data_IF_731757608901
#
_entry.id   IF_731757608901
#
_cell.length_a   1.000
_cell.length_b   1.000
_cell.length_c   1.000
_cell.angle_alpha   90.00
_cell.angle_beta   90.00
_cell.angle_gamma   90.00
#
_symmetry.space_group_name_H-M   'P 1'
#
loop_
_entity.id
_entity.type
_entity.pdbx_description
1 polymer ?
#
# COMPACT_ATOMS: atom_id res chain seq x y z
N UNK A 1 -14.55 -12.49 -34.19
CA UNK A 1 -13.72 -13.57 -33.79
C UNK A 1 -12.15 -12.87 -33.71
N UNK A 2 -11.40 -12.75 -33.00
CA UNK A 2 -10.83 -13.81 -31.85
C UNK A 2 -11.06 -13.50 -30.22
N UNK A 3 -11.44 -14.66 -29.94
CA UNK A 3 -11.89 -14.53 -28.29
C UNK A 3 -9.98 -14.76 -27.79
N UNK A 4 -9.26 -14.37 -26.87
CA UNK A 4 -7.99 -14.73 -26.32
C UNK A 4 -9.11 -14.44 -24.87
N UNK A 5 -9.31 -16.11 -24.36
CA UNK A 5 -9.20 -16.57 -23.03
C UNK A 5 -8.07 -16.74 -22.40
N UNK A 6 -7.85 -15.62 -21.12
CA UNK A 6 -7.06 -16.50 -20.39
C UNK A 6 -7.36 -15.83 -18.94
N UNK A 7 -7.78 -17.31 -18.18
CA UNK A 7 -8.94 -17.44 -16.84
C UNK A 7 -8.66 -16.93 -15.86
N UNK A 8 -8.41 -16.07 -15.48
CA UNK A 8 -8.45 -15.51 -14.43
C UNK A 8 -9.72 -14.98 -14.11
N UNK A 9 -10.23 -15.78 -12.29
CA UNK A 9 -11.34 -16.40 -12.12
C UNK A 9 -12.15 -14.46 -11.97
N UNK A 10 -12.85 -14.47 -12.92
CA UNK A 10 -13.60 -13.01 -12.95
C UNK A 10 -14.08 -12.41 -11.36
N UNK A 11 -13.32 -12.35 -10.22
CA UNK A 11 -13.65 -11.48 -8.90
C UNK A 11 -15.23 -10.29 -9.40
N UNK A 12 -16.28 -11.42 -8.57
CA UNK A 12 -17.32 -10.41 -8.88
C UNK A 12 -17.03 -8.93 -8.26
N UNK A 13 -16.87 -7.36 -9.42
CA UNK A 13 -17.13 -6.42 -9.00
C UNK A 13 -17.75 -6.03 -7.68
N UNK A 14 -17.56 -6.17 -6.33
CA UNK A 14 -18.38 -6.20 -4.88
C UNK A 14 -17.73 -5.06 -4.27
N UNK A 15 -16.46 -4.57 -4.51
CA UNK A 15 -16.25 -2.82 -4.31
C UNK A 15 -17.13 -1.43 -5.02
N UNK A 16 -17.99 -0.75 -3.95
CA UNK A 16 -18.25 0.25 -4.71
C UNK A 16 -17.43 1.49 -4.27
N UNK A 17 -17.79 2.36 -4.86
CA UNK A 17 -16.96 3.79 -5.25
C UNK A 17 -16.28 4.44 -3.18
N UNK A 18 -17.49 4.18 -2.13
CA UNK A 18 -17.25 4.43 -1.30
C UNK A 18 -16.22 3.35 -0.52
N UNK A 19 -16.10 2.02 -1.11
CA UNK A 19 -15.05 0.80 -0.20
C UNK A 19 -13.93 1.17 -1.07
N UNK A 20 -13.97 1.57 -2.21
CA UNK A 20 -12.52 1.72 -2.85
C UNK A 20 -12.21 3.49 -2.57
N UNK A 21 -12.75 4.43 -2.27
CA UNK A 21 -12.26 5.25 -1.52
C UNK A 21 -11.58 5.07 0.17
N UNK A 22 -12.36 4.14 0.80
CA UNK A 22 -11.68 4.21 2.40
C UNK A 22 -10.62 3.23 2.32
N UNK A 23 -10.45 2.12 1.05
CA UNK A 23 -9.44 1.49 0.62
C UNK A 23 -8.15 2.55 0.18
N UNK A 24 -8.41 3.59 -0.04
CA UNK A 24 -7.19 4.52 -0.90
C UNK A 24 -6.50 5.11 0.24
N UNK A 25 -7.62 5.57 1.35
CA UNK A 25 -7.49 6.50 2.37
C UNK A 25 -6.84 6.04 3.51
N UNK A 26 -6.92 4.53 3.56
CA UNK A 26 -6.36 3.80 5.00
C UNK A 26 -5.17 3.22 3.67
N UNK A 27 -4.71 3.09 2.66
CA UNK A 27 -3.39 2.83 1.92
C UNK A 27 -2.23 3.95 2.33
N UNK A 28 -2.82 5.13 2.11
CA UNK A 28 -2.15 6.99 2.13
C UNK A 28 -1.84 6.90 3.76
N UNK A 29 -2.78 6.90 4.59
CA UNK A 29 -2.52 7.28 5.80
C UNK A 29 -2.34 6.59 6.63
N UNK A 30 -0.98 6.08 7.24
CA UNK A 30 -0.10 5.17 7.66
C UNK A 30 0.65 5.93 8.60
N UNK A 31 1.74 5.20 9.22
CA UNK A 31 2.90 5.46 10.20
C UNK A 31 3.82 7.04 9.34
N UNK A 32 3.62 7.00 8.46
CA UNK A 32 4.36 8.18 7.82
C UNK A 32 4.25 9.32 8.04
N UNK A 33 2.89 9.85 8.33
CA UNK A 33 2.11 11.26 8.73
C UNK A 33 2.89 11.21 10.57
N UNK A 34 2.75 9.95 11.37
CA UNK A 34 3.09 9.98 12.20
C UNK A 34 4.57 10.18 12.89
N UNK A 35 5.71 9.26 12.13
CA UNK A 35 7.17 9.78 12.05
C UNK A 35 7.86 10.53 11.43
N UNK A 36 6.99 10.49 10.33
CA UNK A 36 7.70 11.30 9.16
C UNK A 36 7.60 12.70 9.51
N UNK A 37 6.76 12.93 9.89
CA UNK A 37 6.40 14.16 10.34
C UNK A 37 6.72 14.91 11.01
N UNK A 38 6.94 14.42 12.55
CA UNK A 38 8.12 14.52 13.48
C UNK A 38 9.37 14.53 13.56
N UNK A 39 10.23 13.83 12.55
CA UNK A 39 11.32 14.51 11.75
C UNK A 39 11.11 15.29 11.10
N UNK A 40 10.56 15.65 10.13
CA UNK A 40 10.50 16.70 9.27
C UNK A 40 10.34 17.83 9.86
N UNK A 41 9.64 18.16 10.91
CA UNK A 41 9.11 19.16 12.05
C UNK A 41 10.76 19.62 12.35
N UNK A 42 11.19 18.31 12.97
CA UNK A 42 12.55 19.37 13.35
C UNK A 42 13.57 19.58 12.68
N UNK A 43 13.48 19.46 11.41
CA UNK A 43 14.37 20.15 10.09
C UNK A 43 13.70 21.14 9.68
N UNK A 44 12.70 21.28 9.24
CA UNK A 44 11.77 22.64 8.71
C UNK A 44 11.21 24.00 9.53
N UNK A 45 11.03 23.14 10.62
CA UNK A 45 10.26 24.21 11.92
C UNK A 45 9.04 24.75 11.47
N UNK A 46 8.64 25.94 11.23
CA UNK A 46 7.54 26.24 11.25
C UNK A 46 6.86 25.86 9.39
N UNK A 47 8.01 26.07 9.05
CA UNK A 47 7.78 26.13 7.45
C UNK A 47 7.67 24.86 7.30
N UNK A 48 7.39 23.72 7.64
CA UNK A 48 6.77 22.53 7.33
C UNK A 48 5.37 22.08 6.99
N UNK A 49 4.50 23.48 7.36
CA UNK A 49 3.26 23.17 6.51
C UNK A 49 3.29 23.91 5.37
N UNK A 50 4.48 24.46 4.92
CA UNK A 50 4.57 24.76 3.33
C UNK A 50 5.07 23.71 2.36
N UNK A 51 5.57 22.99 3.02
CA UNK A 51 6.41 21.96 2.55
C UNK A 51 5.54 20.76 2.07
N UNK A 52 4.76 20.83 3.21
CA UNK A 52 2.91 19.77 3.37
C UNK A 52 2.31 20.38 2.22
N UNK A 53 2.31 21.53 1.94
CA UNK A 53 1.17 21.80 1.05
C UNK A 53 1.57 21.84 -0.49
N UNK A 54 3.20 22.44 -0.48
CA UNK A 54 3.48 22.13 -1.85
C UNK A 54 3.84 19.81 -2.73
N UNK A 55 3.91 19.23 -1.31
CA UNK A 55 3.78 17.37 -1.47
C UNK A 55 2.45 17.48 -1.99
N UNK A 56 1.48 18.00 -1.76
CA UNK A 56 -0.09 17.91 -1.19
C UNK A 56 -0.64 18.44 -3.05
N UNK A 57 -0.41 19.91 -3.81
CA UNK A 57 -0.48 19.59 -4.80
C UNK A 57 0.52 19.37 -5.89
N UNK A 58 1.60 18.85 -5.74
CA UNK A 58 2.29 17.75 -6.75
C UNK A 58 1.63 16.18 -6.83
N UNK A 59 1.41 16.12 -5.39
CA UNK A 59 0.74 14.25 -5.25
C UNK A 59 -0.73 14.44 -6.20
N UNK A 60 -1.34 15.68 -6.11
CA UNK A 60 -3.29 15.82 -6.85
C UNK A 60 -2.86 16.07 -8.29
N UNK A 61 -1.66 16.81 -8.36
CA UNK A 61 -1.37 16.32 -9.93
C UNK A 61 -0.76 15.36 -10.90
N UNK A 62 0.20 14.58 -9.92
CA UNK A 62 0.37 12.77 -9.96
C UNK A 62 -0.94 11.92 -9.97
N UNK A 63 -1.99 12.13 -8.92
CA UNK A 63 -3.21 11.41 -8.96
C UNK A 63 -4.04 11.76 -10.12
N UNK A 64 -4.36 13.24 -10.63
CA UNK A 64 -4.52 13.23 -12.13
C UNK A 64 -4.22 12.60 -12.76
N UNK A 65 -3.03 12.74 -13.18
CA UNK A 65 -2.02 11.92 -14.09
C UNK A 65 -2.89 10.08 -14.40
N UNK A 66 -2.72 9.96 -13.26
CA UNK A 66 -2.90 8.43 -13.42
C UNK A 66 -4.33 8.30 -13.15
N UNK A 67 -5.39 9.07 -12.79
CA UNK A 67 -7.00 8.75 -13.42
C UNK A 67 -7.32 8.49 -14.95
N UNK A 68 -6.50 10.05 -15.48
CA UNK A 68 -6.54 9.96 -16.73
C UNK A 68 -6.00 8.47 -17.56
N UNK A 69 -5.08 7.98 -16.99
CA UNK A 69 -4.07 6.89 -17.55
C UNK A 69 -5.40 5.49 -17.76
N UNK A 70 -6.28 5.32 -15.84
CA UNK A 70 -6.59 4.60 -15.65
C UNK A 70 -8.12 4.36 -16.43
N UNK A 71 -8.44 5.78 -16.93
CA UNK A 71 -9.97 5.79 -18.04
C UNK A 71 -9.50 5.39 -19.13
N UNK A 72 -8.31 5.66 -19.57
CA UNK A 72 -8.14 5.28 -21.20
C UNK A 72 -7.64 3.98 -20.96
N UNK A 73 -7.14 2.93 -20.51
CA UNK A 73 -7.21 1.69 -20.07
C UNK A 73 -7.42 1.02 -18.19
N UNK A 74 -8.64 0.41 -18.62
CA UNK A 74 -8.55 0.05 -17.42
C UNK A 74 -8.03 -1.30 -17.12
N UNK A 75 -6.94 -1.78 -17.03
CA UNK A 75 -6.21 -2.73 -16.63
C UNK A 75 -5.77 -2.82 -15.33
N UNK A 76 -5.56 -3.99 -14.85
CA UNK A 76 -5.06 -4.39 -13.37
C UNK A 76 -3.68 -4.86 -13.71
N UNK A 77 -3.06 -3.80 -12.93
CA UNK A 77 -1.19 -3.82 -13.40
C UNK A 77 -0.61 -2.66 -12.70
N UNK A 78 -0.93 -1.29 -12.62
CA UNK A 78 -0.55 -0.57 -12.40
C UNK A 78 0.66 0.31 -13.15
N UNK A 79 1.54 1.35 -12.23
CA UNK A 79 2.59 1.88 -12.97
C UNK A 79 3.93 0.86 -13.74
N UNK A 80 3.45 -0.85 -13.58
CA UNK A 80 4.53 -1.50 -14.38
C UNK A 80 3.64 -1.99 -15.58
N UNK A 81 2.10 -1.91 -15.58
CA UNK A 81 1.67 -2.20 -16.98
C UNK A 81 1.21 -1.03 -18.07
N UNK A 82 1.14 0.45 -17.10
CA UNK A 82 1.48 1.80 -18.00
C UNK A 82 2.91 1.64 -18.67
N UNK A 83 3.80 1.46 -17.90
CA UNK A 83 5.62 1.77 -18.88
C UNK A 83 5.23 0.92 -19.81
N UNK A 84 5.19 -0.51 -19.26
CA UNK A 84 5.47 -1.33 -20.53
C UNK A 84 4.44 -1.13 -21.69
N UNK A 85 3.63 -0.59 -21.91
CA UNK A 85 2.81 -0.35 -22.86
C UNK A 85 3.13 0.85 -23.72
N UNK A 86 3.63 2.50 -22.51
CA UNK A 86 3.62 3.33 -23.12
C UNK A 86 4.97 3.40 -23.87
N UNK A 87 6.05 2.83 -22.95
CA UNK A 87 7.65 3.10 -23.68
C UNK A 87 8.15 1.93 -23.77
N UNK A 88 8.53 1.10 -22.86
CA UNK A 88 9.02 -0.41 -23.24
C UNK A 88 8.94 -1.48 -22.79
N UNK A 89 9.26 -2.78 -22.98
CA UNK A 89 9.13 -3.82 -22.36
C UNK A 89 10.12 -4.09 -21.06
N UNK A 90 11.25 -3.24 -21.20
CA UNK A 90 12.50 -3.19 -20.09
C UNK A 90 12.16 -2.32 -19.58
N UNK A 91 11.35 -1.04 -20.23
CA UNK A 91 11.08 -0.01 -18.94
C UNK A 91 9.56 -0.76 -17.68
N UNK A 92 8.76 -1.47 -18.18
CA UNK A 92 7.61 -1.93 -17.23
C UNK A 92 8.87 -2.82 -16.80
N UNK A 93 9.58 -3.71 -16.93
CA UNK A 93 10.49 -4.36 -15.83
C UNK A 93 10.79 -3.56 -15.03
N UNK A 94 11.67 -2.78 -14.83
CA UNK A 94 12.61 -1.84 -14.46
C UNK A 94 12.04 -0.99 -13.30
N UNK A 95 10.41 -0.67 -13.27
CA UNK A 95 9.23 0.35 -12.99
C UNK A 95 8.96 -0.74 -12.17
N UNK A 96 8.90 -2.09 -12.46
CA UNK A 96 8.08 -3.11 -11.50
C UNK A 96 9.53 -3.28 -10.52
N UNK A 97 10.39 -3.65 -10.39
CA UNK A 97 11.44 -3.72 -9.50
C UNK A 97 11.95 -2.79 -8.85
N UNK A 98 11.68 -1.21 -9.16
CA UNK A 98 12.07 -0.52 -8.44
C UNK A 98 10.77 -0.13 -7.48
N UNK A 99 9.24 -0.82 -7.47
CA UNK A 99 8.27 -0.60 -7.04
C UNK A 99 8.33 -1.41 -6.38
N UNK A 100 8.64 -2.98 -6.12
CA UNK A 100 9.10 -4.03 -4.99
C UNK A 100 9.99 -3.65 -4.27
N UNK A 101 11.47 -2.99 -4.58
CA UNK A 101 12.45 -2.62 -3.92
C UNK A 101 11.46 -1.10 -3.02
N UNK A 102 11.12 -0.38 -3.37
CA UNK A 102 10.77 0.86 -2.94
C UNK A 102 9.36 0.43 -1.73
N UNK A 103 9.12 -0.66 -2.20
CA UNK A 103 7.87 -0.83 -1.04
C UNK A 103 8.57 -1.95 -0.04
N UNK A 104 9.61 -2.70 -0.19
CA UNK A 104 10.24 -2.84 1.09
C UNK A 104 11.40 -2.25 2.05
N UNK A 105 12.04 -0.72 1.29
CA UNK A 105 12.16 -0.31 2.00
C UNK A 105 10.97 0.61 3.17
N UNK A 106 9.94 0.93 2.43
CA UNK A 106 8.48 1.70 2.97
C UNK A 106 8.34 0.50 4.02
N UNK A 107 8.15 -0.85 3.91
CA UNK A 107 7.70 -1.97 4.79
C UNK A 107 8.84 -1.78 5.89
N UNK A 108 10.52 -1.76 5.80
CA UNK A 108 10.93 -1.50 6.85
C UNK A 108 11.08 0.27 7.49
N UNK A 109 10.94 1.03 7.05
CA UNK A 109 10.92 2.39 7.89
C UNK A 109 9.66 2.48 8.70
N UNK A 110 8.52 1.77 8.29
CA UNK A 110 6.64 1.55 8.66
C UNK A 110 7.52 1.01 10.26
N UNK A 111 8.01 -0.09 10.07
CA UNK A 111 8.48 -1.00 11.41
C UNK A 111 9.26 -0.18 11.94
N UNK A 112 10.57 0.47 11.46
CA UNK A 112 11.00 1.20 12.88
C UNK A 112 10.46 2.11 13.72
N UNK A 113 9.54 2.64 12.70
CA UNK A 113 8.62 3.92 13.25
C UNK A 113 8.08 3.42 14.27
N UNK A 114 7.14 2.64 14.21
CA UNK A 114 5.90 1.79 14.85
C UNK A 114 7.08 1.07 16.46
N UNK A 115 8.01 0.81 15.98
CA UNK A 115 9.30 0.29 17.41
C UNK A 115 9.95 1.41 18.33
N UNK A 116 9.96 3.13 17.50
CA UNK A 116 10.18 3.90 18.12
C UNK A 116 9.47 4.44 18.92
N UNK A 117 7.95 4.13 18.58
CA UNK A 117 6.88 4.54 19.11
C UNK A 117 6.92 3.72 20.35
N UNK A 118 7.04 2.59 20.32
CA UNK A 118 7.11 1.19 21.49
C UNK A 118 8.33 1.42 22.36
N UNK A 119 9.15 1.91 21.75
CA UNK A 119 10.44 2.04 23.01
C UNK A 119 10.16 3.64 23.98
N UNK A 120 9.63 4.17 23.40
CA UNK A 120 8.80 5.72 24.09
C UNK A 120 8.09 5.23 25.39
N UNK A 121 7.07 4.57 25.00
CA UNK A 121 6.04 3.67 25.85
C UNK A 121 7.08 3.02 26.67
N UNK A 122 7.99 1.56 26.52
CA UNK A 122 8.71 1.27 27.35
C UNK A 122 10.38 1.46 27.16
N UNK A 123 10.64 2.07 27.69
CA UNK A 123 12.11 2.46 28.31
C UNK A 123 13.22 1.01 28.05
N UNK A 124 12.69 0.33 28.60
CA UNK A 124 13.22 -1.14 28.66
C UNK A 124 13.97 -2.04 27.90
N UNK A 125 13.18 -2.00 26.88
CA UNK A 125 13.49 -2.72 25.29
C UNK A 125 14.28 -2.32 24.62
N UNK A 126 15.20 -2.65 24.14
CA UNK A 126 15.97 -2.31 23.05
C UNK A 126 15.29 -2.05 21.79
N UNK A 127 15.95 -1.07 21.13
CA UNK A 127 14.70 -0.38 19.58
C UNK A 127 14.57 -1.90 18.65
N UNK A 128 16.40 -2.02 18.08
CA UNK A 128 16.53 -2.88 17.60
C UNK A 128 15.68 -4.26 17.21
N UNK A 129 15.10 -4.47 18.47
CA UNK A 129 14.57 -6.32 18.58
C UNK A 129 13.14 -5.15 18.83
N UNK A 130 12.60 -4.57 19.52
CA UNK A 130 11.04 -3.95 19.10
C UNK A 130 10.92 -3.80 17.59
N UNK A 131 11.40 -3.44 16.71
CA UNK A 131 11.14 -3.15 15.47
C UNK A 131 11.27 -5.01 15.07
N UNK A 132 12.32 -5.36 15.28
CA UNK A 132 12.50 -7.13 14.54
C UNK A 132 11.00 -7.45 14.88
N UNK A 133 10.98 -7.87 15.90
CA UNK A 133 9.48 -8.23 16.72
C UNK A 133 8.25 -7.53 16.13
N UNK A 134 8.40 -6.47 16.07
CA UNK A 134 6.47 -6.13 15.08
C UNK A 134 6.71 -6.19 13.89
N UNK A 135 8.19 -6.06 12.90
CA UNK A 135 8.20 -6.64 11.73
C UNK A 135 7.89 -8.36 11.83
N UNK A 136 8.21 -9.08 12.24
CA UNK A 136 7.83 -10.54 12.22
C UNK A 136 6.55 -10.79 12.68
N UNK A 137 6.31 -10.09 13.64
CA UNK A 137 4.39 -10.36 14.10
C UNK A 137 3.41 -9.96 12.62
N UNK A 138 3.61 -8.58 12.07
CA UNK A 138 2.97 -8.13 11.50
C UNK A 138 3.16 -9.14 10.21
N UNK A 139 4.62 -9.00 9.58
CA UNK A 139 4.88 -9.99 8.24
C UNK A 139 4.24 -11.84 9.18
N UNK A 140 4.55 -11.97 9.76
CA UNK A 140 3.54 -13.29 9.81
C UNK A 140 1.78 -13.04 10.10
N UNK A 141 1.30 -12.29 10.53
CA UNK A 141 0.00 -12.13 10.16
C UNK A 141 -0.58 -12.01 9.04
N UNK A 142 0.07 -10.66 8.32
CA UNK A 142 0.31 -10.77 6.83
C UNK A 142 0.21 -11.87 6.16
N UNK A 143 1.25 -12.90 6.20
CA UNK A 143 1.11 -14.40 6.35
C UNK A 143 0.05 -15.48 6.48
N UNK A 144 -0.32 -15.12 7.58
CA UNK A 144 -0.95 -16.20 8.59
C UNK A 144 -2.87 -15.60 7.79
N UNK A 145 -2.67 -14.38 7.26
CA UNK A 145 -4.07 -13.52 7.14
C UNK A 145 -4.34 -13.43 5.61
N UNK A 146 -3.22 -13.82 5.01
CA UNK A 146 -3.62 -14.09 3.26
C UNK A 146 -4.33 -15.52 2.68
N UNK A 147 -4.26 -16.35 3.68
CA UNK A 147 -4.38 -17.42 3.90
C UNK A 147 -5.96 -17.64 4.34
N UNK A 148 -6.05 -17.11 5.48
CA UNK A 148 -7.24 -16.79 5.68
C UNK A 148 -8.88 -16.07 5.39
N UNK A 149 -8.19 -15.49 4.17
CA UNK A 149 -9.22 -14.98 3.24
C UNK A 149 -10.45 -15.37 2.16
N UNK A 150 -9.48 -16.55 1.82
CA UNK A 150 -10.24 -17.74 1.29
C UNK A 150 -10.99 -18.74 1.85
N UNK A 151 -10.14 -19.24 3.16
CA UNK A 151 -10.87 -20.14 3.76
C UNK A 151 -12.12 -19.60 5.08
N UNK A 152 -11.52 -18.98 5.28
CA UNK A 152 -13.30 -17.92 6.25
C UNK A 152 -14.16 -17.61 5.69
N UNK A 153 -14.00 -16.64 3.84
CA UNK A 153 -15.17 -17.39 2.46
C UNK A 153 -15.97 -18.32 2.80
N UNK A 154 -15.31 -19.51 2.51
CA UNK A 154 -15.82 -20.32 2.46
C UNK A 154 -16.62 -21.33 3.67
N UNK A 155 -16.34 -21.31 5.31
CA UNK A 155 -16.64 -21.15 6.72
C UNK A 155 -18.09 -20.24 6.57
N UNK A 156 -17.98 -18.92 6.38
CA UNK A 156 -19.39 -18.20 6.31
C UNK A 156 -20.06 -18.49 5.06
N UNK A 157 -19.92 -18.82 4.11
CA UNK A 157 -20.92 -19.54 3.14
C UNK A 157 -21.82 -20.86 3.65
N UNK A 158 -20.45 -21.56 3.97
CA UNK A 158 -21.34 -22.96 4.87
C UNK A 158 -22.37 -22.36 6.00
N UNK A 159 -21.79 -21.64 6.56
CA UNK A 159 -22.76 -20.63 8.30
C UNK A 159 -24.00 -20.42 7.56
N UNK A 160 -24.14 -19.78 6.18
CA UNK A 160 -25.22 -18.87 6.06
C UNK A 160 -26.07 -20.03 5.23
N UNK A 161 -25.92 -21.00 4.90
CA UNK A 161 -27.51 -21.92 3.77
C UNK A 161 -27.55 -23.06 5.09
N UNK A 162 -28.22 -23.23 5.88
CA UNK A 162 -29.14 -23.29 6.70
C UNK A 162 -30.29 -22.20 7.43
N UNK A 163 -30.08 -21.15 6.92
CA UNK A 163 -31.75 -20.53 7.61
C UNK A 163 -32.14 -19.44 6.53
#
# INVERSE_FOLDING_TARGET
MAKNSSQHGELKPTLGLFDATAISIGAIVGAGIYVVTGIAARFAGPALIVSMLLAAAISTLTALSFAELTLWKPIEGSIYEYSYQLISPFAGFLAGWMWVISNTFVGAAVSLGFASYLCALFPALPPNVAAAVFLLLFTALNFLGVRQSALLNNVLVAAKLPF
#
